data_IF_718792943437
#
_entry.id   IF_718792943437
#
_cell.length_a   1.000
_cell.length_b   1.000
_cell.length_c   1.000
_cell.angle_alpha   90.00
_cell.angle_beta   90.00
_cell.angle_gamma   90.00
#
_symmetry.space_group_name_H-M   'P 1'
#
loop_
_entity.id
_entity.type
_entity.pdbx_description
1 polymer ?
#
# COMPACT_ATOMS: atom_id res chain seq x y z
N UNK A 1 -12.96 -11.86 -6.80
CA UNK A 1 -11.73 -12.23 -5.70
C UNK A 1 -12.76 -12.93 -4.72
N UNK A 2 -12.66 -13.98 -4.18
CA UNK A 2 -13.54 -14.81 -3.27
C UNK A 2 -13.73 -14.12 -1.79
N UNK A 3 -12.63 -13.18 -1.12
CA UNK A 3 -12.19 -12.46 -0.36
C UNK A 3 -12.41 -10.65 -0.26
N UNK A 4 -13.10 -10.56 0.78
CA UNK A 4 -12.72 -9.13 0.81
C UNK A 4 -11.73 -8.17 0.86
N UNK A 5 -10.93 -7.54 0.61
CA UNK A 5 -9.97 -6.53 0.73
C UNK A 5 -9.86 -5.54 1.66
N UNK A 6 -9.98 -5.50 2.94
CA UNK A 6 -10.03 -4.00 3.87
C UNK A 6 -9.23 -3.01 2.90
N UNK A 7 -10.16 -1.84 3.12
CA UNK A 7 -10.03 -0.90 2.30
C UNK A 7 -8.58 0.01 2.91
N UNK A 8 -8.48 -0.12 4.35
CA UNK A 8 -7.07 0.54 4.89
C UNK A 8 -5.71 0.02 4.53
N UNK A 9 -5.86 -1.40 3.78
CA UNK A 9 -4.85 -2.09 3.11
C UNK A 9 -4.21 -1.40 1.48
N UNK A 10 -5.54 -0.90 0.96
CA UNK A 10 -5.22 -0.23 -0.16
C UNK A 10 -4.90 1.39 0.17
N UNK A 11 -4.85 1.76 1.40
CA UNK A 11 -4.29 2.99 1.38
C UNK A 11 -2.36 3.36 1.58
N UNK A 12 -2.38 1.38 2.36
CA UNK A 12 -1.14 1.31 1.97
C UNK A 12 -0.02 1.07 0.95
N UNK A 13 -0.66 1.28 -0.35
CA UNK A 13 -0.18 1.52 -1.67
C UNK A 13 0.25 2.45 -2.15
N UNK A 14 0.30 3.30 -0.83
CA UNK A 14 1.28 5.14 -1.07
C UNK A 14 2.82 4.34 -1.21
N UNK A 15 3.68 4.60 -1.98
CA UNK A 15 5.09 4.57 -2.02
C UNK A 15 6.28 4.97 -0.85
N UNK A 16 5.93 5.19 0.35
CA UNK A 16 5.89 5.56 1.91
C UNK A 16 6.68 4.11 2.67
N UNK A 17 7.54 3.59 2.02
CA UNK A 17 8.19 2.22 2.57
C UNK A 17 8.64 2.56 4.03
N UNK A 18 8.49 1.52 5.28
CA UNK A 18 7.55 1.34 5.63
C UNK A 18 6.83 2.23 6.22
N UNK A 19 6.59 3.02 6.44
CA UNK A 19 5.29 4.16 7.00
C UNK A 19 4.09 4.09 6.55
N UNK A 20 3.73 4.29 5.35
CA UNK A 20 2.02 3.69 4.84
C UNK A 20 1.71 2.39 5.46
N UNK A 21 2.48 1.16 5.48
CA UNK A 21 1.88 0.17 6.42
C UNK A 21 2.19 0.03 7.70
N UNK A 22 3.13 0.95 8.43
CA UNK A 22 2.68 1.26 10.04
C UNK A 22 1.66 2.32 10.32
N UNK A 23 0.99 2.83 9.05
CA UNK A 23 0.10 3.72 9.77
C UNK A 23 -1.19 3.44 9.88
N UNK A 24 -1.31 2.43 8.61
CA UNK A 24 -2.61 1.21 8.34
C UNK A 24 -2.52 0.41 9.55
N UNK A 25 -1.76 -0.45 9.58
CA UNK A 25 -1.20 -0.89 11.14
C UNK A 25 -2.17 -0.33 12.48
N UNK A 26 -1.90 1.19 12.50
CA UNK A 26 -2.09 2.06 13.50
C UNK A 26 -3.32 2.21 13.84
N UNK A 27 -4.05 2.34 12.78
CA UNK A 27 -5.56 2.92 12.22
C UNK A 27 -6.24 1.36 12.41
N UNK A 28 -5.59 0.63 11.61
CA UNK A 28 -6.29 -1.03 12.19
C UNK A 28 -6.74 -1.37 13.15
N UNK A 29 -5.75 -1.31 14.26
CA UNK A 29 -5.61 -1.60 15.59
C UNK A 29 -6.57 -0.81 16.61
N UNK A 30 -6.71 0.56 15.96
CA UNK A 30 -7.85 1.45 16.24
C UNK A 30 -8.98 1.13 16.33
N UNK A 31 -9.00 0.30 15.32
CA UNK A 31 -10.57 0.09 14.77
C UNK A 31 -10.88 -1.45 15.23
N UNK A 32 -10.00 -2.57 15.06
CA UNK A 32 -9.90 -3.55 15.94
C UNK A 32 -8.51 -4.09 16.58
N UNK A 33 -8.44 -3.87 17.75
CA UNK A 33 -6.78 -4.51 18.64
C UNK A 33 -6.46 -5.37 17.91
N UNK A 34 -7.28 -6.71 17.56
CA UNK A 34 -7.05 -8.27 16.71
C UNK A 34 -6.49 -8.12 15.35
N UNK A 35 -7.18 -6.98 14.88
CA UNK A 35 -6.61 -6.93 13.05
C UNK A 35 -5.16 -6.46 12.70
N UNK A 36 -4.64 -7.37 12.78
CA UNK A 36 -2.96 -7.39 12.31
C UNK A 36 -2.50 -6.68 10.92
N UNK A 37 -2.95 -5.37 10.13
CA UNK A 37 -2.29 -5.19 8.78
C UNK A 37 -1.04 -5.20 8.20
N UNK A 38 0.00 -4.76 9.08
CA UNK A 38 1.37 -4.97 8.86
C UNK A 38 1.97 -5.74 8.09
N UNK A 39 1.81 -7.28 8.24
CA UNK A 39 1.81 -7.92 7.20
C UNK A 39 1.70 -8.25 5.85
N UNK A 40 0.20 -8.07 5.93
CA UNK A 40 -0.51 -7.65 4.60
C UNK A 40 -0.66 -6.37 4.00
N UNK A 41 -0.41 -5.30 4.74
CA UNK A 41 -0.39 -4.00 3.79
C UNK A 41 0.97 -3.84 3.50
N UNK A 42 2.40 -4.55 3.31
CA UNK A 42 3.48 -4.39 3.07
C UNK A 42 3.60 -4.57 1.56
N UNK A 43 2.34 -6.20 0.94
CA UNK A 43 2.62 -6.06 -0.46
C UNK A 43 2.35 -5.13 -1.24
N UNK A 44 0.87 -4.30 -1.01
CA UNK A 44 0.87 -2.94 -1.55
C UNK A 44 1.91 -1.86 -1.58
N UNK A 45 1.98 -2.01 -0.15
CA UNK A 45 3.31 -0.52 -0.56
C UNK A 45 4.37 -1.19 -1.06
N UNK A 46 4.87 -2.51 -1.54
CA UNK A 46 5.83 -2.45 -2.38
C UNK A 46 5.66 -2.13 -4.15
N UNK A 47 4.29 -2.76 -4.39
CA UNK A 47 3.17 -2.49 -5.62
C UNK A 47 3.51 -1.09 -5.98
N UNK A 48 2.98 -0.34 -4.55
CA UNK A 48 3.32 1.34 -4.67
C UNK A 48 4.45 2.16 -5.30
N UNK A 49 5.45 1.57 -5.03
CA UNK A 49 6.95 2.05 -5.28
C UNK A 49 7.24 1.46 -6.87
N UNK A 50 7.24 0.70 -6.99
CA UNK A 50 7.39 -0.17 -8.18
C UNK A 50 6.55 0.31 -9.39
N UNK A 51 4.74 0.71 -9.11
CA UNK A 51 3.87 1.44 -9.64
C UNK A 51 4.07 2.51 -10.39
N UNK A 52 4.80 3.40 -9.10
CA UNK A 52 5.37 4.28 -9.44
C UNK A 52 6.54 5.07 -10.45
N UNK A 53 7.14 3.76 -10.06
CA UNK A 53 8.81 3.72 -11.39
C UNK A 53 8.38 2.89 -12.51
N UNK A 54 7.39 2.71 -12.71
CA UNK A 54 6.40 1.92 -13.97
C UNK A 54 5.35 3.33 -14.58
N UNK A 55 5.10 4.31 -14.03
CA UNK A 55 4.29 5.35 -14.27
C UNK A 55 5.03 6.52 -15.00
N UNK A 56 6.29 6.55 -13.96
CA UNK A 56 8.00 7.46 -14.67
C UNK A 56 8.17 6.83 -16.30
N UNK A 57 8.19 5.80 -15.58
CA UNK A 57 9.26 5.47 -17.30
C UNK A 57 8.18 5.64 -18.41
N UNK A 58 7.15 5.59 -18.32
CA UNK A 58 6.16 5.87 -19.30
C UNK A 58 5.76 6.82 -19.78
N UNK A 59 5.90 7.66 -18.77
CA UNK A 59 5.75 9.54 -18.86
C UNK A 59 6.81 10.18 -19.34
N UNK A 60 7.91 9.35 -19.42
CA UNK A 60 9.65 9.52 -19.83
C UNK A 60 9.35 9.06 -21.34
N UNK A 61 8.89 8.15 -21.51
CA UNK A 61 8.54 7.11 -23.26
C UNK A 61 7.83 8.30 -23.97
N UNK A 62 6.89 8.81 -23.53
CA UNK A 62 5.64 9.66 -24.11
C UNK A 62 5.62 10.97 -24.22
N UNK A 63 7.02 11.59 -23.13
CA UNK A 63 7.16 13.10 -23.66
C UNK A 63 8.74 13.32 -23.79
N UNK A 64 9.37 12.78 -23.67
CA UNK A 64 10.94 12.18 -24.04
C UNK A 64 10.98 12.44 -25.26
#
# INVERSE_FOLDING_TARGET
>A
SKEDINPLIGAAGVSAVPMAARVVNKVGLQANPQNFLLMHAMGPNVAGVLGSAVAAGILLALVG
#
